data_IF_888530029853
#
_entry.id   IF_888530029853
#
_cell.length_a   1.000
_cell.length_b   1.000
_cell.length_c   1.000
_cell.angle_alpha   90.00
_cell.angle_beta   90.00
_cell.angle_gamma   90.00
#
_symmetry.space_group_name_H-M   'P 1'
#
loop_
_entity.id
_entity.type
_entity.pdbx_description
1 polymer ?
#
# COMPACT_ATOMS: atom_id res chain seq x y z
N UNK A 1 61.21 -40.28 -36.43
CA UNK A 1 59.67 -41.03 -36.12
C UNK A 1 59.49 -40.71 -34.77
N UNK A 2 58.16 -41.06 -34.79
CA UNK A 2 56.91 -40.43 -33.88
C UNK A 2 56.69 -39.37 -32.65
N UNK A 3 55.77 -38.86 -32.69
CA UNK A 3 54.45 -39.26 -32.35
C UNK A 3 53.99 -38.00 -32.35
N UNK A 4 52.84 -36.89 -33.66
CA UNK A 4 51.65 -36.87 -33.87
C UNK A 4 51.20 -35.96 -32.24
N UNK A 5 50.70 -34.80 -32.96
CA UNK A 5 49.24 -33.89 -32.45
C UNK A 5 49.19 -33.66 -31.11
N UNK A 6 49.46 -32.33 -30.52
CA UNK A 6 48.36 -31.79 -29.67
C UNK A 6 49.03 -30.52 -29.91
N UNK A 7 48.93 -29.68 -31.43
CA UNK A 7 49.30 -28.45 -30.40
C UNK A 7 48.55 -27.06 -31.43
N UNK A 8 47.68 -27.81 -31.74
CA UNK A 8 46.90 -27.23 -32.52
C UNK A 8 45.41 -26.48 -32.25
N UNK A 9 45.14 -26.80 -30.69
CA UNK A 9 43.37 -26.29 -30.45
C UNK A 9 43.98 -25.08 -29.68
N UNK A 10 44.82 -24.68 -29.12
CA UNK A 10 44.71 -23.14 -28.08
C UNK A 10 45.21 -21.94 -28.66
N UNK A 11 45.09 -22.04 -30.17
CA UNK A 11 45.40 -20.61 -31.06
C UNK A 11 44.64 -20.62 -32.41
N UNK A 12 43.47 -21.50 -32.10
CA UNK A 12 42.50 -21.28 -33.05
C UNK A 12 41.36 -20.59 -32.69
N UNK A 13 40.97 -20.39 -31.01
CA UNK A 13 39.24 -19.62 -30.65
C UNK A 13 39.51 -18.16 -30.76
N UNK A 14 40.89 -17.43 -30.64
CA UNK A 14 40.99 -16.38 -30.47
C UNK A 14 40.81 -15.79 -31.86
N UNK A 15 40.50 -16.28 -33.06
CA UNK A 15 40.15 -15.66 -34.48
C UNK A 15 39.13 -15.92 -35.06
N UNK A 16 38.17 -16.50 -33.87
CA UNK A 16 36.50 -16.83 -34.68
C UNK A 16 35.14 -16.25 -34.03
N UNK A 17 35.60 -15.14 -33.84
CA UNK A 17 34.66 -14.16 -33.57
C UNK A 17 35.26 -12.46 -33.97
N UNK A 18 35.83 -12.80 -34.65
CA UNK A 18 36.06 -11.24 -35.79
C UNK A 18 35.73 -11.56 -37.24
N UNK A 19 35.73 -12.56 -37.35
CA UNK A 19 34.73 -13.05 -38.78
C UNK A 19 33.50 -13.35 -38.71
N UNK A 20 32.28 -13.54 -39.09
CA UNK A 20 31.41 -13.31 -39.19
C UNK A 20 30.77 -12.04 -39.71
N UNK A 21 31.30 -11.40 -41.16
CA UNK A 21 30.42 -10.90 -41.87
C UNK A 21 31.63 -10.52 -43.20
N UNK A 22 31.76 -11.75 -43.58
CA UNK A 22 32.30 -12.05 -45.04
C UNK A 22 31.03 -11.81 -46.17
N UNK A 23 29.97 -11.14 -46.49
CA UNK A 23 29.84 -10.86 -47.55
C UNK A 23 28.94 -9.75 -47.58
N UNK A 24 29.29 -8.33 -47.82
CA UNK A 24 29.01 -7.28 -47.38
C UNK A 24 29.10 -6.28 -46.94
N UNK A 25 30.59 -5.79 -46.85
CA UNK A 25 31.16 -4.69 -45.96
C UNK A 25 31.02 -3.58 -45.84
N UNK A 26 29.77 -3.29 -46.81
CA UNK A 26 29.22 -1.57 -46.99
C UNK A 26 27.85 -1.16 -46.08
N UNK A 27 27.22 -2.53 -46.69
CA UNK A 27 25.71 -2.53 -45.77
C UNK A 27 25.86 -2.52 -44.20
N UNK A 28 26.83 -3.67 -43.99
CA UNK A 28 27.01 -4.06 -42.26
C UNK A 28 27.46 -2.65 -41.52
N UNK A 29 28.70 -2.38 -42.21
CA UNK A 29 28.87 -0.82 -41.68
C UNK A 29 28.17 0.39 -42.08
N UNK A 30 26.96 0.83 -42.56
CA UNK A 30 26.07 0.92 -42.95
C UNK A 30 25.21 1.32 -42.27
N UNK A 31 24.49 -0.30 -41.83
CA UNK A 31 23.91 -0.25 -40.58
C UNK A 31 24.25 0.03 -39.14
N UNK A 32 25.54 -0.48 -39.21
CA UNK A 32 26.70 -0.15 -37.63
C UNK A 32 26.03 1.67 -37.62
N UNK A 33 26.54 2.50 -38.97
CA UNK A 33 26.74 3.85 -38.76
C UNK A 33 25.07 4.48 -38.12
N UNK A 34 23.99 3.93 -38.92
CA UNK A 34 22.69 3.91 -38.67
C UNK A 34 22.56 3.72 -37.46
N UNK A 35 22.69 2.32 -36.31
CA UNK A 35 22.48 2.34 -35.00
C UNK A 35 23.31 3.10 -34.12
N UNK A 36 24.26 3.65 -34.57
CA UNK A 36 25.13 4.30 -33.90
C UNK A 36 24.44 6.01 -33.35
N UNK A 37 23.89 6.51 -34.91
CA UNK A 37 23.24 7.00 -34.94
C UNK A 37 21.77 7.64 -34.42
N UNK A 38 21.16 6.08 -34.50
CA UNK A 38 19.98 6.14 -33.78
C UNK A 38 20.03 6.10 -32.12
N UNK A 39 21.18 5.10 -31.40
CA UNK A 39 21.34 5.31 -30.05
C UNK A 39 21.74 7.01 -30.06
N UNK A 40 22.73 7.53 -30.63
CA UNK A 40 22.79 9.10 -29.80
C UNK A 40 21.63 10.00 -29.95
N UNK A 41 20.73 9.59 -30.97
CA UNK A 41 19.12 10.13 -31.44
C UNK A 41 18.62 9.86 -29.82
N UNK A 42 18.50 8.48 -29.25
CA UNK A 42 17.74 8.36 -28.31
C UNK A 42 18.74 8.98 -26.77
N UNK A 43 19.67 8.68 -26.84
CA UNK A 43 20.62 9.89 -25.78
C UNK A 43 20.37 11.30 -25.44
N UNK A 44 20.29 11.66 -26.53
CA UNK A 44 19.71 13.27 -26.16
C UNK A 44 17.86 13.06 -26.47
N UNK A 45 17.35 12.00 -26.19
CA UNK A 45 15.73 12.33 -26.03
C UNK A 45 15.83 11.74 -24.25
N UNK A 46 16.71 10.97 -24.19
CA UNK A 46 16.59 10.51 -23.23
C UNK A 46 16.92 11.75 -21.93
N UNK A 47 17.99 12.54 -22.41
CA UNK A 47 18.77 13.57 -21.79
C UNK A 47 17.42 14.82 -21.46
N UNK A 48 17.01 14.96 -23.18
CA UNK A 48 15.88 16.24 -22.80
C UNK A 48 14.33 15.58 -21.66
N UNK A 49 14.25 14.03 -21.93
CA UNK A 49 13.23 13.66 -20.76
C UNK A 49 13.70 13.79 -19.31
N UNK A 50 14.77 13.92 -19.13
CA UNK A 50 15.21 14.15 -17.75
C UNK A 50 15.53 15.48 -17.38
N UNK A 51 15.68 16.28 -18.46
CA UNK A 51 15.71 17.83 -18.49
C UNK A 51 14.02 17.84 -17.76
N UNK A 52 13.69 17.82 -18.52
CA UNK A 52 11.78 18.18 -18.37
C UNK A 52 11.36 17.40 -17.07
N UNK A 53 11.60 16.15 -16.98
CA UNK A 53 11.50 15.75 -15.44
C UNK A 53 12.34 16.40 -14.13
N UNK A 54 13.39 16.74 -14.59
CA UNK A 54 14.19 17.44 -13.15
C UNK A 54 13.04 18.87 -13.44
N UNK A 55 13.12 19.80 -14.25
CA UNK A 55 12.29 20.92 -14.58
C UNK A 55 10.82 20.51 -14.14
N UNK A 56 9.90 19.84 -14.59
CA UNK A 56 8.44 19.27 -13.66
C UNK A 56 8.47 19.00 -12.32
N UNK A 57 9.80 18.24 -11.58
CA UNK A 57 10.25 18.34 -10.27
C UNK A 57 10.37 19.58 -9.63
N UNK A 58 11.17 20.47 -9.97
CA UNK A 58 11.14 22.11 -9.67
C UNK A 58 9.91 22.84 -9.45
N UNK A 59 8.88 22.59 -10.69
CA UNK A 59 7.76 23.06 -10.42
C UNK A 59 6.87 22.05 -9.28
N UNK A 60 6.97 21.32 -9.25
CA UNK A 60 6.80 20.09 -7.78
C UNK A 60 7.21 20.84 -6.81
N UNK A 61 8.54 21.34 -6.60
CA UNK A 61 8.61 21.64 -5.51
C UNK A 61 9.05 23.64 -5.46
N UNK A 62 8.50 24.28 -6.11
CA UNK A 62 7.36 25.81 -5.78
C UNK A 62 6.25 25.49 -6.09
N UNK A 63 5.29 24.45 -5.95
CA UNK A 63 4.21 24.23 -5.58
C UNK A 63 4.90 23.99 -3.95
N UNK A 64 4.39 25.35 -2.84
CA UNK A 64 4.15 25.11 -1.85
C UNK A 64 2.70 24.43 -1.63
N UNK A 65 2.86 23.45 -1.21
CA UNK A 65 1.65 23.00 -0.92
C UNK A 65 0.92 23.22 0.57
N UNK A 66 0.52 25.08 0.89
CA UNK A 66 0.04 25.19 1.82
C UNK A 66 -0.65 23.69 2.49
N UNK A 67 0.01 23.84 3.81
CA UNK A 67 -0.63 22.36 4.10
C UNK A 67 -2.34 23.05 4.87
N UNK A 68 -3.07 23.12 3.84
CA UNK A 68 -4.42 23.48 3.76
C UNK A 68 -5.29 22.38 4.43
N UNK A 69 -5.07 22.38 6.10
CA UNK A 69 -6.10 21.87 6.99
C UNK A 69 -7.09 22.74 6.41
N UNK A 70 -8.49 21.79 5.84
CA UNK A 70 -9.91 22.48 5.26
C UNK A 70 -10.64 22.49 7.07
N UNK A 71 -10.26 23.87 7.46
CA UNK A 71 -11.38 24.32 8.44
C UNK A 71 -12.46 25.32 7.75
N UNK A 72 -13.65 24.87 7.92
CA UNK A 72 -15.03 25.41 7.71
C UNK A 72 -14.32 26.94 8.42
N UNK A 73 -14.54 27.89 7.49
CA UNK A 73 -14.45 28.93 8.13
C UNK A 73 -15.39 30.17 8.88
N UNK A 74 -16.78 29.27 9.02
CA UNK A 74 -17.84 29.30 9.85
C UNK A 74 -17.89 28.98 10.84
N UNK A 75 -17.04 27.81 11.39
CA UNK A 75 -17.20 26.85 12.43
C UNK A 75 -18.62 26.30 13.27
N UNK A 76 -19.51 26.62 12.00
CA UNK A 76 -20.82 26.14 12.49
C UNK A 76 -20.75 24.65 12.42
N UNK A 77 -20.71 23.96 11.35
CA UNK A 77 -20.12 22.83 11.32
C UNK A 77 -19.75 21.95 11.25
N UNK A 78 -20.01 20.90 12.05
CA UNK A 78 -18.84 19.77 12.75
C UNK A 78 -19.68 18.20 11.97
N UNK A 79 -18.72 17.81 11.19
CA UNK A 79 -18.92 16.92 10.57
C UNK A 79 -18.25 15.54 11.57
N UNK A 80 -18.88 14.16 10.83
CA UNK A 80 -18.62 13.06 11.88
C UNK A 80 -18.00 12.28 11.38
N UNK A 81 -17.79 12.36 9.50
CA UNK A 81 -16.86 11.80 8.78
C UNK A 81 -16.79 12.27 7.68
N UNK A 82 -15.81 12.21 6.53
CA UNK A 82 -15.63 12.68 5.21
C UNK A 82 -16.80 12.37 4.36
N UNK A 83 -17.90 11.32 4.77
CA UNK A 83 -18.82 11.53 3.97
C UNK A 83 -20.01 12.65 4.16
N UNK A 84 -20.26 13.70 4.95
CA UNK A 84 -20.92 14.59 5.69
C UNK A 84 -19.94 15.60 4.82
N UNK A 85 -18.74 16.16 4.66
CA UNK A 85 -17.80 16.64 3.97
C UNK A 85 -18.20 16.68 2.75
N UNK A 86 -18.42 15.36 1.89
CA UNK A 86 -19.09 15.16 0.55
C UNK A 86 -20.22 15.71 0.31
N UNK A 87 -21.19 15.40 1.78
CA UNK A 87 -22.64 16.19 1.47
C UNK A 87 -22.63 17.24 1.57
N UNK A 88 -22.43 17.82 1.83
CA UNK A 88 -22.02 19.38 2.05
C UNK A 88 -21.12 20.21 1.33
N UNK A 89 -21.02 19.23 -0.41
CA UNK A 89 -20.32 20.06 -1.78
C UNK A 89 -18.85 20.22 -1.69
N UNK A 90 -18.36 19.61 -0.52
CA UNK A 90 -16.21 19.55 -0.57
C UNK A 90 -16.21 18.59 -1.49
N UNK A 91 -15.51 18.69 -2.55
CA UNK A 91 -15.44 17.37 -3.77
C UNK A 91 -13.58 17.30 -3.51
N UNK A 92 -12.80 18.25 -3.28
CA UNK A 92 -11.68 17.95 -3.20
C UNK A 92 -10.74 16.52 -2.19
N UNK A 93 -10.06 15.79 -2.43
CA UNK A 93 -9.29 15.17 -1.86
C UNK A 93 -8.15 15.80 -0.54
N UNK A 94 -8.13 15.70 0.51
CA UNK A 94 -7.26 16.11 1.47
C UNK A 94 -7.89 15.81 2.88
N UNK A 95 -7.07 16.99 3.84
CA UNK A 95 -7.39 16.95 5.10
C UNK A 95 -8.78 17.74 5.51
N UNK A 96 -9.28 17.16 6.20
CA UNK A 96 -10.42 17.74 6.87
C UNK A 96 -10.09 17.77 8.42
N UNK A 97 -11.39 18.02 9.21
CA UNK A 97 -11.61 17.94 10.88
C UNK A 97 -12.78 18.02 11.10
N UNK A 98 -13.07 16.46 11.36
CA UNK A 98 -13.98 15.56 11.88
C UNK A 98 -14.19 15.59 13.41
N UNK A 99 -15.22 15.40 13.82
CA UNK A 99 -15.69 14.98 15.49
C UNK A 99 -16.61 14.21 15.01
N UNK A 100 -16.28 12.56 15.11
CA UNK A 100 -17.11 11.34 15.43
C UNK A 100 -18.64 11.68 16.47
N UNK A 101 -19.50 10.83 16.52
CA UNK A 101 -20.68 11.70 17.69
C UNK A 101 -20.30 11.33 19.08
N UNK A 102 -18.94 10.29 19.31
CA UNK A 102 -18.78 10.13 20.83
C UNK A 102 -17.29 10.04 20.96
N UNK A 103 -16.63 10.90 19.94
CA UNK A 103 -15.19 11.16 19.88
C UNK A 103 -15.34 12.43 21.21
N UNK A 104 -14.08 11.93 22.44
CA UNK A 104 -14.29 13.25 23.13
C UNK A 104 -13.61 14.53 22.57
N UNK A 105 -12.58 14.17 21.39
CA UNK A 105 -12.18 15.39 20.49
C UNK A 105 -12.55 15.58 19.09
N UNK A 106 -12.04 16.52 18.69
CA UNK A 106 -11.65 16.41 17.12
C UNK A 106 -10.43 15.98 16.60
N UNK A 107 -10.69 15.30 15.46
CA UNK A 107 -9.42 14.69 14.66
C UNK A 107 -9.51 14.99 13.40
N UNK A 108 -8.33 15.45 12.66
CA UNK A 108 -8.18 15.81 11.47
C UNK A 108 -7.66 13.97 10.90
N UNK A 109 -8.61 14.21 9.25
CA UNK A 109 -8.86 13.02 8.75
C UNK A 109 -8.24 13.47 7.48
N UNK A 110 -8.11 12.12 6.07
CA UNK A 110 -7.56 12.51 4.84
C UNK A 110 -9.16 12.04 4.88
N UNK A 111 -9.55 12.78 3.92
CA UNK A 111 -10.32 12.39 2.94
C UNK A 111 -10.45 12.58 1.33
N UNK A 112 -10.82 11.31 1.31
CA UNK A 112 -10.55 10.53 -0.30
C UNK A 112 -11.83 10.82 -0.60
N UNK A 113 -12.13 11.71 -1.71
CA UNK A 113 -13.22 12.34 -2.75
C UNK A 113 -13.29 11.60 -3.97
N UNK A 114 -12.67 10.89 -3.97
CA UNK A 114 -12.67 9.71 -5.19
C UNK A 114 -13.05 8.35 -4.87
N UNK A 115 -13.24 7.37 -6.23
CA UNK A 115 -14.57 6.47 -6.18
C UNK A 115 -15.79 6.66 -5.19
N UNK A 116 -16.29 7.33 -5.68
CA UNK A 116 -18.01 8.09 -5.28
C UNK A 116 -17.72 8.25 -4.23
N UNK A 117 -16.40 8.99 -3.59
CA UNK A 117 -15.93 9.87 -2.63
C UNK A 117 -16.83 10.24 -1.26
N UNK A 118 -16.16 11.05 0.04
CA UNK A 118 -17.17 11.10 1.46
C UNK A 118 -16.21 9.73 2.09
N UNK A 119 -14.24 9.25 1.49
CA UNK A 119 -14.24 8.29 2.14
C UNK A 119 -13.44 8.91 3.39
N UNK A 120 -13.45 7.83 4.65
CA UNK A 120 -12.13 8.08 5.38
C UNK A 120 -11.21 7.66 5.46
N UNK A 121 -9.97 7.75 5.30
CA UNK A 121 -8.92 7.28 4.70
C UNK A 121 -8.21 6.97 6.18
N UNK A 122 -8.02 5.50 6.82
CA UNK A 122 -7.01 5.31 7.94
C UNK A 122 -5.78 4.45 8.03
N UNK A 123 -5.51 4.33 6.79
CA UNK A 123 -4.00 3.67 6.84
C UNK A 123 -3.58 4.15 5.25
N UNK A 124 -2.41 4.07 5.29
CA UNK A 124 -1.86 4.29 3.88
C UNK A 124 -0.23 3.66 3.96
N UNK A 125 0.08 3.15 3.39
CA UNK A 125 1.20 2.39 2.47
C UNK A 125 1.84 2.88 0.60
N UNK A 126 2.54 2.84 0.76
CA UNK A 126 3.19 3.59 -0.43
C UNK A 126 4.49 3.57 -0.60
N UNK A 127 5.50 3.59 0.68
CA UNK A 127 7.02 3.78 0.27
C UNK A 127 7.84 3.31 1.03
N UNK A 128 7.35 2.65 2.02
CA UNK A 128 8.19 2.43 3.61
C UNK A 128 8.93 3.20 4.29
N UNK A 129 8.96 4.30 4.07
CA UNK A 129 9.40 5.28 4.79
C UNK A 129 9.24 5.40 5.99
N UNK A 130 7.56 4.93 6.69
CA UNK A 130 7.18 5.13 7.89
C UNK A 130 7.36 3.57 8.53
N UNK A 131 7.78 3.44 10.14
CA UNK A 131 8.13 2.23 10.56
C UNK A 131 6.94 1.92 11.28
N UNK A 132 5.96 0.89 10.62
CA UNK A 132 4.80 0.20 11.63
C UNK A 132 5.30 -1.05 12.44
N UNK A 133 6.55 -1.13 12.90
CA UNK A 133 6.45 -1.88 14.15
C UNK A 133 6.75 -1.11 15.18
N UNK A 134 5.38 -0.85 15.85
CA UNK A 134 4.88 0.32 16.57
C UNK A 134 4.58 -0.41 17.94
N UNK A 135 4.64 0.37 19.45
CA UNK A 135 4.18 -0.28 20.29
C UNK A 135 2.23 0.22 20.33
N UNK A 136 1.62 -0.78 21.36
CA UNK A 136 0.16 -0.29 21.79
C UNK A 136 -0.38 0.83 21.76
N UNK A 137 0.39 1.79 21.96
CA UNK A 137 0.28 3.30 22.85
C UNK A 137 0.05 3.83 21.50
N UNK A 138 1.38 3.95 20.41
CA UNK A 138 1.29 4.47 19.50
C UNK A 138 -0.14 4.03 18.17
N UNK A 139 0.14 2.65 17.92
CA UNK A 139 -1.32 2.35 17.43
C UNK A 139 -2.70 2.64 18.02
N UNK A 140 -2.55 2.88 19.46
CA UNK A 140 -3.52 3.33 19.94
C UNK A 140 -4.21 4.68 19.21
N UNK A 141 -3.13 5.46 19.15
CA UNK A 141 -3.02 7.38 19.14
C UNK A 141 -3.08 7.63 17.92
N UNK A 142 -2.72 6.38 16.54
CA UNK A 142 -2.03 7.17 15.48
C UNK A 142 -0.68 7.61 14.98
N UNK A 143 0.07 6.99 14.28
CA UNK A 143 1.62 7.73 13.37
C UNK A 143 1.47 7.99 11.95
N UNK A 144 2.74 8.22 11.86
CA UNK A 144 2.93 8.90 10.14
C UNK A 144 2.94 9.95 9.76
N UNK A 145 2.59 10.18 8.58
CA UNK A 145 2.50 11.55 8.13
C UNK A 145 1.40 11.26 6.69
N UNK A 146 0.28 12.17 7.76
CA UNK A 146 -1.03 11.94 7.07
C UNK A 146 -1.07 13.35 5.62
N UNK A 147 -0.20 14.52 6.38
CA UNK A 147 -0.49 15.53 5.43
C UNK A 147 0.54 15.41 4.18
N UNK A 148 1.47 14.55 4.05
CA UNK A 148 2.62 14.22 2.85
C UNK A 148 1.00 13.56 1.91
N UNK A 149 0.93 14.03 0.74
CA UNK A 149 0.08 12.71 -0.59
C UNK A 149 0.62 11.60 -0.31
N UNK A 150 1.95 11.45 -0.42
CA UNK A 150 2.69 10.24 -0.47
C UNK A 150 3.01 9.90 1.23
N UNK A 151 2.74 10.55 2.26
CA UNK A 151 2.96 10.15 3.44
C UNK A 151 2.31 8.71 3.81
N UNK A 152 2.95 7.85 4.48
CA UNK A 152 2.66 6.95 5.31
C UNK A 152 2.13 6.67 6.81
N UNK A 153 0.64 6.15 7.00
CA UNK A 153 -0.06 6.56 8.42
C UNK A 153 -0.74 5.85 8.68
N UNK A 154 -0.73 5.10 10.40
CA UNK A 154 -2.02 4.80 10.35
C UNK A 154 -2.63 5.72 11.65
N UNK A 155 -4.04 6.13 11.69
CA UNK A 155 -4.87 7.14 12.11
C UNK A 155 -4.81 7.06 13.57
N UNK A 156 -4.74 5.20 13.83
CA UNK A 156 -5.04 5.36 15.67
C UNK A 156 -6.15 4.37 15.48
N UNK A 157 -6.05 2.98 16.54
CA UNK A 157 -7.62 2.24 16.87
C UNK A 157 -8.32 3.01 17.76
N UNK A 158 -8.51 4.55 18.47
CA UNK A 158 -9.10 4.87 19.18
C UNK A 158 -9.81 5.72 18.18
N UNK A 159 -9.73 6.54 17.42
CA UNK A 159 -10.07 7.36 16.17
C UNK A 159 -10.77 6.60 15.12
N UNK A 160 -10.56 4.62 14.73
CA UNK A 160 -11.13 4.28 14.42
C UNK A 160 -12.51 3.52 14.89
N UNK A 161 -12.05 3.15 16.01
CA UNK A 161 -13.26 2.81 16.95
C UNK A 161 -14.24 3.55 16.94
N UNK A 162 -14.35 4.94 17.26
CA UNK A 162 -15.13 6.13 17.41
C UNK A 162 -16.23 6.35 15.94
N UNK A 163 -15.08 6.07 14.92
CA UNK A 163 -15.58 6.12 13.24
C UNK A 163 -16.53 4.70 13.04
N UNK A 164 -16.09 3.74 13.44
CA UNK A 164 -16.96 2.76 13.24
C UNK A 164 -18.02 2.31 14.21
N UNK A 165 -18.22 2.77 15.94
CA UNK A 165 -19.43 2.53 16.29
C UNK A 165 -20.17 3.45 16.24
N UNK A 166 -20.35 5.02 15.31
CA UNK A 166 -21.34 5.94 15.53
C UNK A 166 -22.53 5.29 14.30
N UNK A 167 -22.52 4.75 13.76
CA UNK A 167 -23.19 4.05 12.33
C UNK A 167 -22.94 2.44 11.79
N UNK A 168 -23.64 2.61 10.81
CA UNK A 168 -22.82 1.23 10.05
C UNK A 168 -22.27 1.51 9.18
N UNK A 169 -21.07 0.97 8.99
CA UNK A 169 -19.72 1.87 7.86
C UNK A 169 -19.05 0.00 7.66
N UNK A 170 -18.66 0.60 6.38
CA UNK A 170 -18.24 -0.22 5.37
C UNK A 170 -16.59 0.62 5.00
N UNK A 171 -15.70 -0.79 4.75
CA UNK A 171 -13.98 -1.16 4.93
C UNK A 171 -13.91 -1.04 3.41
N UNK A 172 -13.31 -0.35 2.66
CA UNK A 172 -12.48 -0.61 1.33
C UNK A 172 -11.18 -0.29 1.55
N UNK A 173 -10.49 -1.64 0.61
CA UNK A 173 -9.19 -1.63 0.88
C UNK A 173 -8.58 -1.26 -0.72
N UNK A 174 -8.08 -0.64 -1.23
CA UNK A 174 -7.29 -0.45 -2.36
C UNK A 174 -5.94 -1.09 -2.00
N UNK A 175 -5.37 -1.72 -3.19
CA UNK A 175 -4.38 -2.36 -3.28
C UNK A 175 -3.68 -2.33 -4.87
N UNK A 176 -1.84 -2.40 -4.45
CA UNK A 176 -0.98 -2.38 -5.93
C UNK A 176 -0.03 -3.09 -5.71
N UNK A 177 0.62 -3.68 -6.46
CA UNK A 177 1.85 -4.59 -6.93
C UNK A 177 2.54 -3.78 -7.84
N UNK A 178 4.04 -4.28 -7.88
CA UNK A 178 5.23 -3.57 -8.56
C UNK A 178 4.81 -3.51 -9.77
N UNK A 179 4.40 -4.55 -10.25
CA UNK A 179 3.83 -4.25 -11.81
C UNK A 179 2.89 -3.49 -12.31
N UNK A 180 2.05 -2.82 -11.73
CA UNK A 180 1.02 -2.10 -11.52
C UNK A 180 -0.15 -2.69 -11.18
N UNK A 181 -0.68 -3.95 -11.05
CA UNK A 181 -1.79 -4.06 -11.42
C UNK A 181 -2.24 -3.63 -9.91
N UNK A 182 -3.75 -3.48 -10.09
CA UNK A 182 -4.76 -3.16 -8.78
C UNK A 182 -5.92 -4.04 -8.68
N UNK A 183 -5.89 -4.22 -6.92
CA UNK A 183 -7.32 -4.97 -6.85
C UNK A 183 -7.47 -4.23 -5.50
N UNK A 184 -9.09 -4.64 -5.22
CA UNK A 184 -9.66 -3.70 -4.30
C UNK A 184 -10.83 -5.42 -3.61
N UNK A 185 -10.58 -4.49 -2.13
CA UNK A 185 -11.36 -5.38 -1.28
C UNK A 185 -12.30 -4.86 -0.20
N UNK A 186 -13.69 -5.11 -0.44
CA UNK A 186 -14.44 -4.81 0.37
C UNK A 186 -15.32 -5.32 1.50
N UNK A 187 -15.85 -4.83 2.56
CA UNK A 187 -16.31 -5.77 3.47
C UNK A 187 -17.75 -4.56 4.31
N UNK A 188 -18.62 -5.01 4.46
CA UNK A 188 -19.70 -4.57 5.20
C UNK A 188 -19.76 -4.75 6.68
N UNK A 189 -20.23 -3.89 7.56
CA UNK A 189 -20.59 -4.18 8.68
C UNK A 189 -18.81 -4.06 9.52
N UNK A 190 -18.60 -2.93 8.95
CA UNK A 190 -17.05 -3.28 9.46
C UNK A 190 -16.58 -2.12 11.16
N UNK A 191 -16.44 -2.93 11.70
CA UNK A 191 -16.34 -2.40 13.38
C UNK A 191 -15.15 -2.97 14.21
N UNK A 192 -14.93 -1.95 14.57
CA UNK A 192 -13.48 -2.05 15.41
C UNK A 192 -14.14 -1.45 16.95
N UNK A 193 -13.47 -2.39 18.63
CA UNK A 193 -14.51 -2.39 19.13
C UNK A 193 -13.59 -1.50 20.03
N UNK A 194 -14.01 -0.86 21.72
CA UNK A 194 -13.17 0.54 22.49
C UNK A 194 -11.67 -0.78 22.59
N UNK A 195 -11.11 -0.22 23.64
CA UNK A 195 -9.64 -0.68 24.35
C UNK A 195 -10.21 -1.54 25.11
N UNK A 196 -10.98 -2.00 25.40
CA UNK A 196 -11.46 -2.48 26.72
C UNK A 196 -11.50 -4.32 25.75
N UNK A 197 -12.12 -4.01 25.00
CA UNK A 197 -12.29 -5.16 24.21
C UNK A 197 -11.06 -5.39 22.97
N UNK A 198 -9.85 -4.65 23.73
CA UNK A 198 -8.56 -4.90 22.91
C UNK A 198 -8.62 -4.36 21.00
N UNK A 199 -9.92 -3.86 20.93
CA UNK A 199 -10.11 -2.68 19.69
C UNK A 199 -10.10 -4.21 18.51
N UNK A 200 -10.97 -5.04 18.99
CA UNK A 200 -11.50 -6.52 18.60
C UNK A 200 -12.10 -6.02 16.84
N UNK A 201 -11.59 -6.79 15.99
CA UNK A 201 -12.44 -6.99 14.45
C UNK A 201 -13.66 -7.50 14.21
N UNK A 202 -14.37 -6.55 13.59
CA UNK A 202 -15.45 -7.25 13.10
C UNK A 202 -16.00 -7.10 11.79
N UNK A 203 -16.14 -7.49 10.76
CA UNK A 203 -16.55 -7.62 9.44
C UNK A 203 -17.78 -8.09 9.01
N UNK A 204 -18.50 -7.69 7.75
CA UNK A 204 -19.54 -8.72 7.15
C UNK A 204 -19.13 -8.93 6.04
N UNK A 205 -20.05 -9.25 5.01
CA UNK A 205 -19.92 -9.94 3.56
C UNK A 205 -18.81 -9.03 2.76
N UNK A 206 -18.49 -9.59 2.37
CA UNK A 206 -16.90 -9.76 1.25
C UNK A 206 -17.50 -9.55 -0.23
N UNK A 207 -17.03 -8.46 -0.85
CA UNK A 207 -16.98 -8.18 -2.38
C UNK A 207 -15.39 -7.24 -2.72
N UNK A 208 -15.33 -8.13 -3.91
CA UNK A 208 -13.91 -7.40 -4.69
C UNK A 208 -13.05 -8.22 -5.31
N UNK A 209 -11.81 -7.82 -6.00
CA UNK A 209 -11.22 -9.04 -7.27
C UNK A 209 -9.92 -9.30 -6.52
N UNK A 210 -9.64 -8.38 -5.06
CA UNK A 210 -8.45 -9.17 -4.30
C UNK A 210 -8.39 -10.58 -3.45
N UNK A 211 -9.56 -11.30 -3.56
CA UNK A 211 -9.50 -12.25 -3.08
C UNK A 211 -10.28 -12.01 -1.08
N UNK A 212 -10.70 -12.99 -1.01
CA UNK A 212 -10.59 -12.39 1.27
C UNK A 212 -9.97 -13.37 2.18
N UNK A 213 -8.86 -12.32 1.96
CA UNK A 213 -7.71 -12.94 2.80
C UNK A 213 -8.04 -12.61 4.01
N UNK A 214 -9.24 -11.55 4.53
CA UNK A 214 -9.47 -11.42 6.32
C UNK A 214 -10.04 -12.18 6.83
N UNK A 215 -11.29 -12.83 5.88
CA UNK A 215 -12.03 -14.06 6.36
C UNK A 215 -11.55 -15.41 6.43
N UNK A 216 -10.19 -15.31 5.70
CA UNK A 216 -9.67 -17.14 5.49
C UNK A 216 -10.35 -17.69 5.12
N UNK A 217 -11.36 -17.80 3.77
CA UNK A 217 -12.11 -18.65 3.73
C UNK A 217 -11.93 -19.60 2.00
N UNK A 218 -10.10 -18.91 1.78
CA UNK A 218 -9.92 -19.69 0.55
C UNK A 218 -9.94 -21.40 0.63
N UNK A 219 -9.40 -21.57 2.30
CA UNK A 219 -9.54 -23.55 2.31
C UNK A 219 -10.23 -23.51 3.65
N UNK A 220 -10.85 -24.42 3.88
CA UNK A 220 -11.81 -24.72 5.30
C UNK A 220 -10.80 -24.94 6.31
N UNK A 221 -9.77 -25.99 6.54
CA UNK A 221 -8.79 -26.23 6.98
C UNK A 221 -8.09 -25.14 7.28
N UNK A 222 -8.33 -23.96 7.03
CA UNK A 222 -6.99 -22.61 7.21
C UNK A 222 -7.84 -22.18 8.12
N UNK A 223 -9.05 -21.14 8.23
CA UNK A 223 -10.01 -20.39 8.39
C UNK A 223 -9.58 -20.33 10.23
N UNK A 224 -9.76 -21.34 10.72
CA UNK A 224 -9.65 -21.24 12.30
C UNK A 224 -8.17 -20.67 12.73
N UNK A 225 -7.17 -20.64 11.78
CA UNK A 225 -6.05 -20.09 12.14
C UNK A 225 -5.34 -18.73 11.53
N UNK A 226 -5.70 -18.60 10.55
CA UNK A 226 -6.09 -17.29 9.30
C UNK A 226 -7.04 -16.43 9.53
N UNK A 227 -8.39 -16.65 9.77
CA UNK A 227 -9.28 -15.35 10.14
C UNK A 227 -9.00 -14.69 10.89
N UNK A 228 -9.20 -13.12 10.65
CA UNK A 228 -8.86 -11.92 11.12
C UNK A 228 -10.60 -11.94 11.89
N UNK A 229 -11.83 -12.21 11.71
CA UNK A 229 -13.04 -11.95 12.18
C UNK A 229 -12.95 -12.50 13.76
N UNK A 230 -13.51 -11.58 14.50
CA UNK A 230 -13.37 -11.25 16.13
C UNK A 230 -11.81 -11.42 16.47
N UNK A 231 -11.05 -11.23 15.55
CA UNK A 231 -9.79 -10.94 16.12
C UNK A 231 -9.38 -9.85 16.75
N UNK A 232 -8.24 -9.59 18.17
CA UNK A 232 -8.14 -8.51 18.73
C UNK A 232 -6.66 -8.22 18.54
N UNK A 233 -6.49 -7.06 18.85
CA UNK A 233 -5.60 -5.76 18.16
C UNK A 233 -3.91 -6.55 18.69
N UNK A 234 -3.55 -6.83 18.18
CA UNK A 234 -1.73 -7.20 19.03
C UNK A 234 -0.76 -6.36 18.32
N UNK A 235 0.23 -5.90 19.28
CA UNK A 235 1.64 -5.29 19.12
C UNK A 235 2.44 -6.06 19.63
N UNK A 236 3.70 -5.77 19.53
CA UNK A 236 4.82 -6.29 19.93
C UNK A 236 4.87 -6.04 21.92
N UNK A 237 4.35 -5.33 22.28
CA UNK A 237 4.45 -4.76 23.69
C UNK A 237 2.91 -5.25 24.70
N UNK A 238 2.17 -5.95 23.68
CA UNK A 238 0.47 -6.22 23.74
C UNK A 238 0.18 -7.48 23.15
N UNK A 239 0.15 -8.70 23.45
CA UNK A 239 -0.16 -10.04 22.94
C UNK A 239 -2.05 -9.96 23.54
N UNK A 240 -2.42 -10.30 21.93
CA UNK A 240 -4.05 -10.35 22.66
C UNK A 240 -3.87 -11.36 21.17
N UNK A 241 -3.22 -12.12 20.25
CA UNK A 241 -3.23 -12.95 19.35
C UNK A 241 -3.74 -14.82 19.76
N UNK A 242 -3.87 -15.25 18.93
CA UNK A 242 -4.29 -16.90 19.38
C UNK A 242 -3.02 -17.95 19.27
N UNK A 243 -1.92 -17.59 19.09
CA UNK A 243 -0.13 -17.85 18.96
C UNK A 243 0.68 -18.19 20.48
N UNK A 244 1.00 -19.26 20.65
CA UNK A 244 1.86 -19.39 21.69
C UNK A 244 3.10 -18.58 21.85
N UNK A 245 3.46 -17.91 21.02
CA UNK A 245 4.52 -16.67 20.84
C UNK A 245 3.57 -15.51 20.16
N UNK A 246 4.39 -14.62 19.71
CA UNK A 246 3.75 -13.27 19.73
C UNK A 246 3.97 -12.80 18.24
N UNK A 247 3.16 -13.06 17.44
CA UNK A 247 3.10 -12.74 16.09
C UNK A 247 3.40 -11.16 15.66
N UNK A 248 2.82 -10.64 16.59
CA UNK A 248 3.09 -8.88 16.10
C UNK A 248 4.26 -8.30 16.14
N UNK A 249 5.25 -9.74 17.13
CA UNK A 249 6.77 -9.51 17.35
C UNK A 249 7.49 -10.01 16.37
N UNK A 250 6.90 -11.37 15.80
CA UNK A 250 7.46 -11.78 14.57
C UNK A 250 7.59 -11.22 13.36
N UNK A 251 5.98 -10.38 12.64
CA UNK A 251 5.72 -10.14 11.91
C UNK A 251 6.02 -8.48 11.96
N UNK A 252 6.25 -7.97 13.15
CA UNK A 252 6.81 -6.77 12.87
C UNK A 252 6.10 -5.68 12.58
N UNK A 253 4.65 -5.66 12.76
CA UNK A 253 3.84 -4.99 12.85
C UNK A 253 2.44 -5.23 14.09
N UNK A 254 1.56 -4.08 13.94
CA UNK A 254 0.18 -4.13 15.12
C UNK A 254 -0.94 -4.59 13.81
N UNK A 255 -1.30 -5.96 14.84
CA UNK A 255 -2.52 -6.09 13.54
C UNK A 255 -3.52 -6.82 14.40
N UNK A 256 -4.69 -7.53 13.45
CA UNK A 256 -5.54 -8.25 14.63
C UNK A 256 -5.03 -10.01 13.94
N UNK A 257 -4.26 -9.75 14.70
CA UNK A 257 -3.39 -11.57 14.42
C UNK A 257 -4.17 -12.69 14.84
N UNK A 258 -4.23 -13.50 14.15
CA UNK A 258 -5.31 -15.16 15.06
C UNK A 258 -3.65 -15.93 15.19
N UNK A 259 -3.70 -17.11 14.61
CA UNK A 259 -2.39 -17.86 14.84
C UNK A 259 -1.42 -17.05 13.44
N UNK A 260 -0.83 -16.05 13.69
CA UNK A 260 -0.31 -14.90 12.88
C UNK A 260 -1.52 -14.02 11.77
N UNK A 261 -1.64 -15.07 10.29
CA UNK A 261 -1.95 -13.79 9.23
C UNK A 261 -2.18 -14.64 8.25
N UNK A 262 -3.31 -14.64 7.41
CA UNK A 262 -3.48 -14.70 5.80
C UNK A 262 -3.11 -13.27 5.28
N UNK A 263 -3.03 -12.16 5.94
CA UNK A 263 -3.36 -10.45 5.76
C UNK A 263 -2.78 -10.01 6.76
N UNK A 264 -1.63 -8.77 6.03
CA UNK A 264 -0.72 -8.13 7.00
C UNK A 264 -0.66 -7.13 6.36
N UNK A 265 -1.14 -6.13 6.37
CA UNK A 265 -1.26 -4.47 5.65
C UNK A 265 -0.11 -4.01 6.57
N UNK A 266 0.19 -4.18 7.65
CA UNK A 266 0.70 -3.42 8.44
C UNK A 266 2.42 -3.79 8.42
N UNK A 267 2.57 -4.69 8.16
CA UNK A 267 4.33 -5.58 7.97
C UNK A 267 4.94 -4.72 7.21
N UNK A 268 6.04 -4.98 7.29
CA UNK A 268 7.51 -4.49 6.29
C UNK A 268 7.33 -3.99 4.62
N UNK A 269 7.33 -3.14 4.50
CA UNK A 269 7.80 -3.17 3.03
C UNK A 269 9.35 -3.63 2.62
N UNK A 270 8.57 -4.27 1.62
CA UNK A 270 9.63 -5.21 0.72
C UNK A 270 9.04 -4.46 -1.40
N UNK A 271 10.12 -4.74 -1.77
CA UNK A 271 9.50 -4.50 -3.25
C UNK A 271 9.38 -5.74 -4.26
N UNK A 272 8.33 -6.39 -4.07
CA UNK A 272 7.97 -7.30 -4.30
C UNK A 272 7.99 -8.47 -4.02
N UNK A 273 8.73 -9.20 -4.52
CA UNK A 273 8.50 -10.72 -4.26
C UNK A 273 9.99 -10.60 -3.34
N UNK A 274 9.87 -11.47 -2.33
CA UNK A 274 11.08 -11.18 -0.73
C UNK A 274 11.22 -12.57 -0.09
N UNK A 275 12.36 -12.84 0.93
CA UNK A 275 13.10 -13.64 1.37
C UNK A 275 13.30 -12.62 2.75
N UNK A 276 12.70 -13.62 4.28
CA UNK A 276 12.84 -13.18 5.58
C UNK A 276 12.92 -14.40 6.53
N UNK A 277 13.47 -13.82 7.64
CA UNK A 277 12.89 -15.52 8.38
C UNK A 277 11.03 -15.77 8.58
N UNK A 278 10.33 -14.67 8.23
CA UNK A 278 8.77 -14.97 8.25
C UNK A 278 8.41 -14.15 7.46
N UNK A 279 7.33 -14.87 6.97
CA UNK A 279 6.24 -13.66 6.08
C UNK A 279 5.86 -12.45 6.54
N UNK A 280 6.84 -11.60 7.26
CA UNK A 280 6.75 -10.48 7.33
C UNK A 280 6.40 -9.01 6.80
N UNK A 281 6.02 -9.62 5.41
CA UNK A 281 5.42 -8.41 4.65
C UNK A 281 4.79 -7.52 4.49
N UNK A 282 3.94 -7.09 3.82
CA UNK A 282 3.03 -6.18 3.36
C UNK A 282 2.08 -6.67 2.61
N UNK A 283 1.52 -8.41 3.33
CA UNK A 283 0.56 -9.54 2.57
C UNK A 283 -0.71 -9.53 2.62
N UNK A 284 -1.11 -9.93 1.53
CA UNK A 284 -2.74 -10.30 0.82
C UNK A 284 -2.37 -11.46 0.05
N UNK A 285 -2.82 -12.80 1.26
CA UNK A 285 -2.37 -14.04 0.57
C UNK A 285 -3.53 -14.47 -0.43
N UNK A 286 -4.45 -13.99 -0.62
CA UNK A 286 -5.35 -14.43 -1.57
C UNK A 286 -5.35 -14.48 -2.85
N UNK A 287 -4.09 -12.76 -3.17
CA UNK A 287 -3.93 -12.40 -4.22
C UNK A 287 -1.95 -13.04 -4.81
N UNK A 288 -1.60 -12.48 -3.99
CA UNK A 288 0.08 -12.82 -3.85
C UNK A 288 0.87 -13.91 -3.42
N UNK A 289 0.20 -14.57 -2.58
CA UNK A 289 0.52 -15.63 -1.15
C UNK A 289 1.08 -14.96 -0.29
N UNK A 290 1.80 -15.20 0.41
CA UNK A 290 2.94 -14.91 1.70
C UNK A 290 3.93 -14.07 1.20
N UNK A 291 4.99 -14.71 0.21
CA UNK A 291 6.11 -14.31 0.24
C UNK A 291 6.57 -12.78 -1.13
N UNK A 292 5.13 -12.44 -0.85
CA UNK A 292 5.31 -10.98 -1.73
C UNK A 292 4.58 -9.58 -0.72
N UNK A 293 5.49 -8.92 -1.14
CA UNK A 293 4.67 -7.79 -0.17
C UNK A 293 4.69 -6.74 -1.82
N UNK A 294 3.27 -6.13 -0.85
CA UNK A 294 2.54 -4.93 -1.90
C UNK A 294 3.51 -3.95 -2.10
N UNK A 295 2.84 -3.30 -3.20
CA UNK A 295 3.71 -1.44 -3.11
C UNK A 295 3.01 -0.85 -2.39
N UNK A 296 1.31 -0.84 -2.59
CA UNK A 296 0.53 0.46 -1.76
C UNK A 296 -0.53 0.05 -1.34
N UNK A 297 -1.17 0.03 -0.32
CA UNK A 297 -2.48 -0.27 0.18
C UNK A 297 -3.08 1.05 0.52
N UNK A 298 -3.95 1.62 0.32
CA UNK A 298 -5.05 2.40 1.19
C UNK A 298 -6.71 1.49 1.78
N UNK A 299 -6.78 1.58 3.45
CA UNK A 299 -7.82 1.19 4.08
C UNK A 299 -8.73 2.61 4.25
N UNK A 300 -9.90 2.29 3.67
CA UNK A 300 -10.63 3.27 3.75
C UNK A 300 -12.29 3.10 4.45
N UNK A 301 -12.88 3.88 5.73
CA UNK A 301 -14.11 3.86 5.54
C UNK A 301 -15.28 4.64 5.40
N UNK A 302 -16.03 4.68 5.29
CA UNK A 302 -17.58 4.95 4.39
C UNK A 302 -18.76 4.60 5.25
N UNK A 303 -19.86 4.96 5.66
CA UNK A 303 -21.16 4.81 6.13
C UNK A 303 -21.74 3.84 4.72
N UNK A 304 -22.39 2.96 4.97
CA UNK A 304 -22.77 1.98 4.37
C UNK A 304 -24.09 2.00 3.42
N UNK A 305 -24.28 3.00 3.80
CA UNK A 305 -25.47 3.59 3.24
C UNK A 305 -25.72 4.80 2.72
N UNK A 306 -24.43 5.28 2.35
CA UNK A 306 -23.92 6.62 1.48
C UNK A 306 -24.65 6.77 0.34
N UNK A 307 -25.38 7.38 0.37
CA UNK A 307 -25.80 8.23 -0.86
C UNK A 307 -25.45 9.40 -1.09
N UNK A 308 -24.58 10.06 -2.49
CA UNK A 308 -24.04 11.38 -2.65
C UNK A 308 -25.23 12.06 -2.78
N UNK A 309 -25.10 13.42 -1.57
CA UNK A 309 -26.69 14.26 -2.65
C UNK A 309 -26.25 14.48 -4.11
N UNK A 310 -26.84 14.32 -4.83
CA UNK A 310 -27.16 15.24 -6.01
C UNK A 310 -28.05 16.45 -5.73
N UNK A 311 -25.92 17.40 -6.11
CA UNK A 311 -26.18 18.80 -5.80
C UNK A 311 -26.22 19.89 -7.51
#
# INVERSE_FOLDING_TARGET
>A
MGKTGVRKEFILALVFFTHICVSSSDECQQERQRLQAQVKTLEERVARQQMLLNQLRSQQTQISVTDDIYVDPSGQVEYTDCSQVYNDGKRQSGLYVIKPLQSPNKMTVYCDMSDGGGWTVFQRRTDGKESFYRNWAEYKKGFGNMRSSAGEFWLGNNNLHYLTSQGDYTLRINMEDFDGNQRFAVYKHFKVADEKDAYQLGFGEYTGTAGDSLAGTYHPEVQWWASHQGMKFSTYDRDNDRYEHNCAREDKAGWWFNRCHSANLNGLYYQGPYTAVTDNGIIWYTWHGWWYSLKSVHMKVRPAYFEPNTV
#
